data_IF_317117344794
#
_entry.id   IF_317117344794
#
_cell.length_a   1.000
_cell.length_b   1.000
_cell.length_c   1.000
_cell.angle_alpha   90.00
_cell.angle_beta   90.00
_cell.angle_gamma   90.00
#
_symmetry.space_group_name_H-M   'P 1'
#
loop_
_entity.id
_entity.type
_entity.pdbx_description
1 polymer ?
#
# COMPACT_ATOMS: atom_id res chain seq x y z
N UNK A 1 -32.38 -20.85 25.98
CA UNK A 1 -31.06 -20.31 26.96
C UNK A 1 -29.44 -21.19 26.08
N UNK A 2 -30.16 -22.20 25.96
CA UNK A 2 -27.94 -22.85 25.36
C UNK A 2 -27.88 -22.87 23.52
N UNK A 3 -28.98 -22.81 22.94
CA UNK A 3 -29.17 -22.70 21.47
C UNK A 3 -28.68 -20.78 21.33
N UNK A 4 -29.34 -19.54 21.66
CA UNK A 4 -29.16 -18.20 22.46
C UNK A 4 -27.31 -18.25 22.71
N UNK A 5 -27.24 -18.73 23.36
CA UNK A 5 -25.55 -18.66 23.44
C UNK A 5 -24.77 -19.45 22.80
N UNK A 6 -25.44 -20.09 21.64
CA UNK A 6 -24.59 -20.75 20.22
C UNK A 6 -25.04 -19.58 18.95
N UNK A 7 -26.02 -18.98 19.02
CA UNK A 7 -26.03 -17.58 18.41
C UNK A 7 -25.06 -16.76 18.50
N UNK A 8 -24.88 -16.10 19.70
CA UNK A 8 -24.67 -14.87 20.04
C UNK A 8 -23.12 -15.29 19.88
N UNK A 9 -22.22 -16.72 20.04
CA UNK A 9 -20.90 -16.95 19.72
C UNK A 9 -20.97 -16.59 18.39
N UNK A 10 -21.42 -17.17 17.93
CA UNK A 10 -21.31 -16.99 16.36
C UNK A 10 -21.33 -15.97 15.37
N UNK A 11 -22.35 -14.95 16.19
CA UNK A 11 -22.02 -13.31 15.79
C UNK A 11 -20.48 -12.71 16.03
N UNK A 12 -20.26 -12.94 17.60
CA UNK A 12 -18.80 -12.59 18.19
C UNK A 12 -17.62 -12.97 17.15
N UNK A 13 -17.78 -14.35 16.65
CA UNK A 13 -16.86 -14.67 15.40
C UNK A 13 -16.89 -14.16 14.65
N UNK A 14 -18.22 -13.97 14.10
CA UNK A 14 -18.33 -13.16 12.42
C UNK A 14 -17.84 -11.76 12.69
N UNK A 15 -18.31 -11.07 13.79
CA UNK A 15 -17.78 -9.49 14.27
C UNK A 15 -16.09 -9.15 13.73
N UNK A 16 -15.18 -9.92 14.55
CA UNK A 16 -14.01 -10.51 14.72
C UNK A 16 -13.55 -10.83 13.21
N UNK A 17 -13.70 -11.70 12.33
CA UNK A 17 -13.32 -11.53 10.61
C UNK A 17 -13.30 -10.30 10.18
N UNK A 18 -14.79 -9.44 10.13
CA UNK A 18 -14.64 -8.22 9.26
C UNK A 18 -13.76 -7.08 9.65
N UNK A 19 -12.90 -6.97 10.96
CA UNK A 19 -11.87 -6.30 11.24
C UNK A 19 -10.75 -6.34 10.65
N UNK A 20 -10.24 -7.71 10.16
CA UNK A 20 -9.45 -8.54 10.09
C UNK A 20 -8.84 -7.78 8.08
N UNK A 21 -9.89 -7.06 7.78
CA UNK A 21 -9.42 -6.32 6.56
C UNK A 21 -9.41 -4.56 6.46
N UNK A 22 -9.98 -3.86 7.78
CA UNK A 22 -9.52 -2.38 8.01
C UNK A 22 -8.76 -2.07 8.58
N UNK A 23 -7.32 -2.48 8.00
CA UNK A 23 -6.16 -2.16 8.00
C UNK A 23 -6.18 -0.34 7.67
N UNK A 24 -5.60 0.13 8.81
CA UNK A 24 -6.05 2.06 8.93
C UNK A 24 -4.83 2.24 8.16
N UNK A 25 -5.60 3.07 6.98
CA UNK A 25 -4.43 3.72 5.91
C UNK A 25 -2.92 4.41 6.33
N UNK A 26 -3.45 4.98 7.79
CA UNK A 26 -1.94 5.33 9.03
C UNK A 26 -0.79 4.09 8.63
N UNK A 27 -1.37 2.61 8.57
CA UNK A 27 -0.28 1.73 9.36
C UNK A 27 0.71 1.84 8.01
N UNK A 28 0.35 1.58 6.80
CA UNK A 28 1.17 2.05 5.64
C UNK A 28 1.90 3.10 5.69
N UNK A 29 0.94 4.51 5.82
CA UNK A 29 1.80 5.65 5.92
C UNK A 29 2.64 6.01 6.68
N UNK A 30 2.79 5.08 8.17
CA UNK A 30 3.63 5.25 9.15
C UNK A 30 4.67 4.20 8.66
N UNK A 31 4.69 3.03 7.76
CA UNK A 31 5.96 2.13 7.81
C UNK A 31 6.86 2.66 6.35
N UNK A 32 6.21 3.91 6.04
CA UNK A 32 7.01 4.69 5.18
C UNK A 32 8.30 5.37 6.13
N UNK A 33 9.30 4.74 5.52
CA UNK A 33 10.34 4.70 6.75
C UNK A 33 10.83 6.20 6.64
N UNK A 34 10.81 6.90 5.74
CA UNK A 34 11.40 8.23 5.92
C UNK A 34 10.78 9.75 5.75
N UNK A 35 10.50 10.27 6.32
CA UNK A 35 9.32 11.29 5.59
C UNK A 35 10.36 12.64 6.17
N UNK A 36 11.89 12.65 6.04
CA UNK A 36 12.78 13.48 6.01
C UNK A 36 13.66 13.78 5.05
N UNK A 37 13.53 12.45 3.56
CA UNK A 37 14.48 12.49 2.53
C UNK A 37 13.77 12.36 1.72
N UNK A 38 13.94 13.20 0.83
CA UNK A 38 13.28 13.27 -0.57
C UNK A 38 13.04 11.93 -0.92
N UNK A 39 12.06 11.75 -1.93
CA UNK A 39 11.64 10.29 -2.31
C UNK A 39 13.10 9.89 -3.32
N UNK A 40 13.40 11.17 -4.46
CA UNK A 40 14.15 10.61 -5.19
C UNK A 40 15.69 10.47 -4.42
N UNK A 41 15.73 9.85 -3.49
CA UNK A 41 16.84 10.16 -2.69
C UNK A 41 17.72 8.57 -2.39
N UNK A 42 16.43 7.82 -2.46
CA UNK A 42 15.85 6.25 -2.25
C UNK A 42 16.99 5.70 -1.04
N UNK A 43 16.96 4.31 -1.44
CA UNK A 43 17.60 3.40 -1.00
C UNK A 43 19.28 2.50 -2.03
N UNK A 44 20.38 2.51 -1.62
CA UNK A 44 21.38 1.93 -2.71
C UNK A 44 21.32 0.37 -2.15
N UNK A 45 20.16 -0.32 -2.40
CA UNK A 45 20.62 -1.55 -2.20
C UNK A 45 19.84 -2.19 -3.28
N UNK A 46 20.37 -3.72 -3.62
CA UNK A 46 19.78 -4.17 -5.16
C UNK A 46 18.20 -4.13 -5.65
N UNK A 47 17.46 -4.08 -4.83
CA UNK A 47 16.26 -3.96 -5.37
C UNK A 47 15.47 -2.47 -6.39
N UNK A 48 16.70 -2.21 -7.07
CA UNK A 48 16.47 -0.39 -7.10
C UNK A 48 15.75 -1.06 -8.72
N UNK A 49 14.70 -0.01 -9.60
CA UNK A 49 14.09 0.12 -10.58
C UNK A 49 15.58 0.26 -11.60
N UNK A 50 15.45 -0.81 -12.53
CA UNK A 50 16.65 -0.72 -13.98
C UNK A 50 16.36 0.82 -14.53
N UNK A 51 17.03 1.95 -14.81
CA UNK A 51 16.77 3.63 -15.54
C UNK A 51 16.88 4.37 -14.25
N UNK A 52 16.77 4.55 -13.21
CA UNK A 52 16.74 5.64 -12.40
C UNK A 52 17.73 5.28 -11.41
N UNK A 53 18.44 6.72 -10.86
CA UNK A 53 19.97 6.02 -9.88
C UNK A 53 19.22 7.47 -8.73
N UNK A 54 19.59 6.65 -7.21
CA UNK A 54 19.54 7.48 -6.24
C UNK A 54 19.90 8.70 -6.17
N UNK A 55 19.30 9.87 -6.11
CA UNK A 55 20.12 11.63 -6.37
C UNK A 55 19.63 11.73 -7.28
N UNK A 56 19.63 11.30 -8.22
CA UNK A 56 18.89 12.07 -9.61
C UNK A 56 17.34 11.78 -9.72
N UNK A 57 16.97 12.75 -9.49
CA UNK A 57 15.31 13.39 -9.34
C UNK A 57 14.80 13.53 -10.65
N UNK A 58 15.98 13.63 -11.90
CA UNK A 58 14.45 13.77 -13.02
C UNK A 58 14.57 12.50 -13.55
N UNK A 59 15.39 11.35 -13.16
CA UNK A 59 15.36 9.96 -14.06
C UNK A 59 14.18 9.61 -12.67
N UNK A 60 13.71 9.59 -11.57
CA UNK A 60 12.80 9.18 -10.70
C UNK A 60 11.38 9.95 -11.09
N UNK A 61 11.90 11.59 -11.50
CA UNK A 61 10.62 11.99 -12.04
C UNK A 61 9.77 11.01 -13.12
N UNK A 62 10.88 10.52 -14.13
CA UNK A 62 10.28 9.86 -15.29
C UNK A 62 9.78 8.56 -14.62
N UNK A 63 10.90 7.87 -14.38
CA UNK A 63 10.02 6.31 -13.89
C UNK A 63 8.77 6.33 -13.07
N UNK A 64 8.71 7.56 -12.13
CA UNK A 64 7.07 7.31 -11.27
C UNK A 64 6.26 7.51 -12.40
N UNK A 65 6.20 8.89 -13.91
CA UNK A 65 5.15 9.49 -14.53
C UNK A 65 5.34 7.48 -15.16
N UNK A 66 5.79 7.34 -16.07
CA UNK A 66 6.17 6.34 -16.30
C UNK A 66 4.85 5.27 -16.25
N UNK A 67 5.66 4.61 -14.93
CA UNK A 67 4.53 3.56 -14.01
C UNK A 67 3.40 4.40 -14.15
N UNK A 68 2.95 5.30 -13.96
CA UNK A 68 1.52 5.71 -13.52
C UNK A 68 0.60 5.88 -14.72
N UNK A 69 1.47 6.04 -16.12
CA UNK A 69 0.36 6.27 -17.21
C UNK A 69 -0.22 4.70 -17.34
N UNK A 70 0.08 3.29 -16.80
CA UNK A 70 -0.54 2.20 -16.63
C UNK A 70 -1.15 1.93 -15.78
N UNK A 71 -1.81 2.48 -14.85
CA UNK A 71 -2.35 1.91 -13.84
C UNK A 71 -3.67 2.95 -13.74
N UNK A 72 -3.91 3.79 -14.20
CA UNK A 72 -5.21 4.48 -14.47
C UNK A 72 -6.14 3.49 -15.33
N UNK A 73 -7.32 3.33 -15.09
CA UNK A 73 -8.44 2.14 -15.22
C UNK A 73 -8.64 3.17 -16.98
N UNK A 74 -8.82 4.40 -16.71
CA UNK A 74 -9.60 5.16 -18.14
C UNK A 74 -8.72 4.38 -19.39
N UNK A 75 -7.39 4.18 -19.02
CA UNK A 75 -6.47 3.99 -19.92
C UNK A 75 -7.23 2.24 -20.95
N UNK A 76 -7.91 1.85 -20.11
CA UNK A 76 -8.41 0.36 -20.13
C UNK A 76 -9.73 0.08 -21.21
N UNK A 77 -9.85 1.64 -20.67
CA UNK A 77 -11.86 1.66 -21.65
C UNK A 77 -10.93 1.68 -22.85
N UNK A 78 -11.51 0.65 -24.05
CA UNK A 78 -11.68 1.51 -25.41
C UNK A 78 -13.33 1.30 -26.29
#
# INVERSE_FOLDING_TARGET
>A
MKSTFKILGACLVAGIMLTACSEPPEIAAKAAKRPDVAPYMGADNGFMTKGWTPGDQASWAEAINKRNQRQSEYSRVK
#
